data_IF_086072035225
#
_entry.id   IF_086072035225
#
_cell.length_a   1.000
_cell.length_b   1.000
_cell.length_c   1.000
_cell.angle_alpha   90.00
_cell.angle_beta   90.00
_cell.angle_gamma   90.00
#
_symmetry.space_group_name_H-M   'P 1'
#
loop_
_entity.id
_entity.type
_entity.pdbx_description
1 polymer ?
#
# COMPACT_ATOMS: atom_id res chain seq x y z
N UNK A 1 7.25 9.22 22.86
CA UNK A 1 7.94 9.75 21.00
C UNK A 1 7.06 8.66 20.02
N UNK A 2 6.53 8.70 19.50
CA UNK A 2 5.57 8.54 18.05
C UNK A 2 6.96 7.17 17.43
N UNK A 3 5.93 6.28 17.20
CA UNK A 3 6.98 4.74 16.22
C UNK A 3 7.17 5.66 15.30
N UNK A 4 8.45 5.90 14.59
CA UNK A 4 8.59 5.92 13.05
C UNK A 4 8.38 4.92 12.35
N UNK A 5 7.67 4.96 11.24
CA UNK A 5 7.00 3.87 9.83
C UNK A 5 8.30 4.18 8.98
N UNK A 6 9.40 3.17 9.29
CA UNK A 6 10.31 2.64 8.11
C UNK A 6 9.88 1.99 6.79
N UNK A 7 8.76 1.46 7.13
CA UNK A 7 8.43 0.12 5.48
C UNK A 7 7.52 1.08 5.26
N UNK A 8 7.99 2.30 4.26
CA UNK A 8 7.09 2.51 3.28
C UNK A 8 6.71 2.01 2.13
N UNK A 9 5.21 1.79 2.64
CA UNK A 9 4.64 1.19 1.40
C UNK A 9 4.13 1.93 -0.21
N UNK A 10 5.09 1.43 -1.66
CA UNK A 10 4.88 1.92 -2.44
C UNK A 10 3.52 1.51 -3.10
N UNK A 11 2.95 0.41 -2.87
CA UNK A 11 1.64 -0.10 -3.22
C UNK A 11 0.75 -0.41 -1.90
N UNK A 12 -0.24 0.73 -1.59
CA UNK A 12 -0.54 -0.20 0.14
C UNK A 12 -0.78 -1.34 0.18
N UNK A 13 -1.21 -1.73 1.83
CA UNK A 13 -1.49 -2.85 2.24
C UNK A 13 -3.27 -2.52 1.86
N UNK A 14 -3.95 -2.01 2.23
CA UNK A 14 -5.14 -1.96 1.98
C UNK A 14 -5.60 -2.31 0.56
N UNK A 15 -5.14 -2.07 -0.57
CA UNK A 15 -4.79 -2.71 -1.82
C UNK A 15 -4.88 -4.14 -1.85
N UNK A 16 -3.80 -4.55 -1.13
CA UNK A 16 -3.22 -5.82 -1.29
C UNK A 16 -3.83 -6.82 -0.86
N UNK A 17 -4.36 -6.70 0.65
CA UNK A 17 -5.34 -7.18 1.09
C UNK A 17 -6.49 -7.78 0.55
N UNK A 18 -6.74 -7.32 -0.83
CA UNK A 18 -7.90 -8.20 -1.71
C UNK A 18 -7.15 -9.42 -2.17
N UNK A 19 -6.70 -9.66 -2.53
CA UNK A 19 -5.67 -10.43 -2.88
C UNK A 19 -5.16 -11.39 -1.92
N UNK A 20 -4.98 -11.16 -0.93
CA UNK A 20 -3.62 -11.86 0.11
C UNK A 20 -4.86 -12.83 1.21
N UNK A 21 -4.06 -14.15 0.88
CA UNK A 21 -4.66 -14.90 1.93
C UNK A 21 -3.74 -15.66 3.35
N UNK A 22 -4.42 -15.79 4.49
CA UNK A 22 -4.14 -15.77 5.53
C UNK A 22 -2.35 -14.46 5.41
N UNK A 23 -2.75 -12.92 5.04
CA UNK A 23 -1.78 -12.11 5.67
C UNK A 23 -0.86 -12.84 4.68
N UNK A 24 -0.90 -13.41 3.37
CA UNK A 24 0.32 -13.62 2.39
C UNK A 24 -0.43 -13.51 1.02
N UNK A 25 0.72 -13.52 -0.25
CA UNK A 25 0.18 -13.26 -1.39
C UNK A 25 1.27 -13.56 -2.48
N UNK A 26 0.65 -14.56 -3.44
CA UNK A 26 1.73 -15.08 -4.22
C UNK A 26 2.49 -13.85 -4.88
N UNK A 27 3.62 -13.67 -4.93
CA UNK A 27 4.40 -13.22 -5.88
C UNK A 27 5.69 -13.25 -6.58
N UNK A 28 5.31 -12.96 -7.70
CA UNK A 28 6.67 -13.19 -9.29
C UNK A 28 7.19 -12.58 -8.55
N UNK A 29 8.74 -13.22 -9.27
CA UNK A 29 10.22 -13.13 -9.18
C UNK A 29 10.25 -12.60 -10.75
N UNK A 30 10.27 -10.98 -10.75
CA UNK A 30 10.66 -10.65 -11.99
C UNK A 30 12.53 -11.23 -12.23
N UNK A 31 13.09 -11.22 -11.07
CA UNK A 31 14.49 -11.31 -11.47
C UNK A 31 15.00 -12.84 -10.88
N UNK A 32 15.06 -13.45 -12.29
CA UNK A 32 15.43 -14.98 -11.90
C UNK A 32 15.89 -15.13 -12.91
N UNK A 33 17.25 -15.16 -12.58
CA UNK A 33 18.65 -15.78 -13.69
C UNK A 33 19.20 -17.72 -13.72
N UNK A 34 18.19 -18.18 -12.77
CA UNK A 34 18.76 -19.29 -12.30
C UNK A 34 17.53 -20.53 -12.02
N UNK A 35 17.71 -21.35 -13.17
CA UNK A 35 16.34 -22.51 -12.72
C UNK A 35 16.33 -22.82 -11.53
N UNK A 36 16.72 -23.14 -10.77
CA UNK A 36 16.98 -23.62 -8.86
C UNK A 36 16.04 -22.68 -8.49
N UNK A 37 15.43 -21.72 -8.59
CA UNK A 37 15.08 -20.91 -7.68
C UNK A 37 13.57 -20.46 -7.94
N UNK A 38 12.89 -21.02 -7.69
CA UNK A 38 11.07 -20.97 -8.19
C UNK A 38 10.52 -19.42 -8.62
N UNK A 39 9.68 -19.49 -9.37
CA UNK A 39 9.22 -18.39 -10.04
C UNK A 39 8.21 -17.56 -9.37
N UNK A 40 7.40 -18.27 -8.40
CA UNK A 40 6.63 -17.80 -7.49
C UNK A 40 6.51 -17.96 -5.66
N UNK A 41 6.80 -17.53 -5.42
CA UNK A 41 6.98 -17.19 -3.55
C UNK A 41 5.58 -16.42 -2.95
N UNK A 42 5.39 -17.34 -2.16
CA UNK A 42 3.96 -16.71 -1.06
C UNK A 42 4.80 -16.16 -0.04
N UNK A 43 4.44 -13.97 -0.31
CA UNK A 43 5.31 -13.62 0.73
C UNK A 43 4.39 -12.63 1.62
N UNK A 44 4.79 -12.63 2.71
CA UNK A 44 4.07 -11.57 3.94
C UNK A 44 3.82 -10.13 3.38
N UNK A 45 2.48 -9.73 3.35
CA UNK A 45 2.15 -8.49 3.08
C UNK A 45 3.07 -7.04 3.54
N UNK A 46 3.91 -7.68 4.92
CA UNK A 46 4.73 -7.04 5.45
C UNK A 46 6.18 -6.41 4.89
N UNK A 47 6.18 -7.64 3.72
CA UNK A 47 7.52 -8.06 3.53
C UNK A 47 8.08 -7.58 2.14
N UNK A 48 6.63 -6.82 1.61
CA UNK A 48 6.85 -6.66 0.02
C UNK A 48 6.47 -5.69 0.38
N UNK A 49 6.28 -4.45 -1.35
CA UNK A 49 6.24 -3.68 -2.04
C UNK A 49 6.05 -2.36 -1.02
N UNK A 50 7.57 -1.89 -0.44
CA UNK A 50 7.18 -0.97 0.66
C UNK A 50 9.40 -0.63 0.01
N UNK A 51 9.68 0.02 0.12
CA UNK A 51 10.75 0.77 0.75
C UNK A 51 11.47 1.30 2.09
N UNK A 52 12.06 0.98 2.79
CA UNK A 52 12.56 1.38 3.67
C UNK A 52 13.31 3.38 3.44
N UNK A 53 12.59 3.85 4.38
CA UNK A 53 12.68 4.80 4.58
C UNK A 53 12.36 6.10 2.97
N UNK A 54 11.43 5.17 2.13
CA UNK A 54 11.16 5.95 1.06
C UNK A 54 10.39 7.47 1.31
N UNK A 55 9.55 7.65 1.87
CA UNK A 55 8.89 9.04 2.98
C UNK A 55 9.67 9.21 3.92
N UNK A 56 10.48 8.74 4.44
CA UNK A 56 10.96 9.28 5.74
C UNK A 56 12.51 10.54 5.19
N UNK A 57 11.68 11.87 6.15
CA UNK A 57 12.97 12.66 5.54
C UNK A 57 13.28 13.14 7.05
N UNK A 58 14.35 14.16 7.06
CA UNK A 58 15.41 14.62 8.23
C UNK A 58 14.69 16.21 8.35
N UNK A 59 13.88 16.50 9.63
CA UNK A 59 13.79 17.90 9.77
C UNK A 59 14.98 18.36 10.49
N UNK A 60 15.25 19.50 10.91
CA UNK A 60 16.66 20.09 11.57
C UNK A 60 15.99 19.56 12.98
N UNK A 61 14.97 19.04 13.56
CA UNK A 61 15.32 18.34 14.64
C UNK A 61 15.44 16.82 14.73
N UNK A 62 14.24 16.06 14.03
CA UNK A 62 13.71 14.73 13.98
C UNK A 62 13.63 14.00 12.31
N UNK A 63 13.49 12.88 12.14
CA UNK A 63 13.41 12.38 11.36
C UNK A 63 11.50 12.09 11.30
N UNK A 64 10.94 12.76 10.60
CA UNK A 64 9.51 12.53 10.35
C UNK A 64 8.53 11.21 9.22
N UNK A 65 7.62 11.12 9.92
CA UNK A 65 6.77 10.10 8.77
C UNK A 65 5.32 10.56 8.09
N UNK A 66 5.13 11.98 8.72
CA UNK A 66 4.00 12.39 8.46
C UNK A 66 3.26 12.35 7.17
N UNK A 67 4.50 11.98 5.92
CA UNK A 67 3.64 12.17 5.04
C UNK A 67 2.88 9.97 4.60
N UNK A 68 3.55 9.57 5.40
CA UNK A 68 2.50 8.38 5.70
C UNK A 68 1.51 8.17 6.31
N UNK A 69 1.25 8.92 7.35
CA UNK A 69 0.20 9.37 7.97
C UNK A 69 -0.82 10.07 7.33
N UNK A 70 -0.32 10.55 6.68
CA UNK A 70 -1.37 11.70 5.61
C UNK A 70 -1.92 11.20 4.46
N UNK A 71 -1.06 10.36 3.82
CA UNK A 71 -1.74 9.02 2.91
C UNK A 71 -2.71 8.31 3.03
N UNK A 72 -2.47 7.98 4.74
CA UNK A 72 -3.44 6.98 5.01
C UNK A 72 -4.90 7.62 5.82
N UNK A 73 -4.57 8.49 6.34
CA UNK A 73 -5.88 9.60 6.64
C UNK A 73 -6.60 10.03 5.74
N UNK A 74 -6.41 10.31 4.69
CA UNK A 74 -6.82 11.39 3.91
C UNK A 74 -7.29 10.57 2.27
N UNK A 75 -6.57 9.37 1.90
CA UNK A 75 -6.79 8.80 0.77
C UNK A 75 -6.79 7.21 1.19
N UNK A 76 -6.16 6.62 2.05
CA UNK A 76 -6.25 4.55 2.13
C UNK A 76 -7.25 4.75 3.17
N UNK A 77 -7.61 5.26 4.35
CA UNK A 77 -8.62 4.63 5.12
C UNK A 77 -10.32 5.30 4.59
N UNK A 78 -9.97 6.49 4.07
CA UNK A 78 -11.27 7.10 3.72
C UNK A 78 -12.00 6.10 2.58
N UNK A 79 -11.34 4.69 1.76
CA UNK A 79 -11.37 4.03 0.79
C UNK A 79 -12.14 2.62 1.28
N UNK A 80 -11.35 2.16 2.29
CA UNK A 80 -11.88 0.90 2.84
C UNK A 80 -13.09 0.46 2.47
N UNK A 81 -14.16 0.99 3.09
CA UNK A 81 -15.72 1.02 3.06
C UNK A 81 -16.23 0.92 1.26
N UNK A 82 -15.64 1.85 0.18
CA UNK A 82 -15.78 1.54 -0.76
C UNK A 82 -15.15 0.48 -1.72
N UNK A 83 -13.84 0.05 -1.31
CA UNK A 83 -13.12 -1.06 -1.92
C UNK A 83 -14.07 -2.48 -1.06
N UNK A 84 -14.05 -2.16 -0.13
CA UNK A 84 -14.72 -3.94 0.21
C UNK A 84 -16.75 -3.94 -0.19
N UNK A 85 -17.03 -2.57 -0.47
CA UNK A 85 -18.67 -2.69 -1.35
C UNK A 85 -18.21 -3.36 -2.80
N UNK A 86 -17.44 -2.91 -3.32
CA UNK A 86 -16.72 -3.33 -4.93
C UNK A 86 -16.09 -4.83 -4.61
N UNK A 87 -15.82 -5.07 -3.69
CA UNK A 87 -15.33 -6.57 -3.66
C UNK A 87 -16.32 -7.85 -3.61
N UNK A 88 -17.86 -7.14 -2.49
CA UNK A 88 -18.75 -7.74 -2.29
C UNK A 88 -19.82 -7.85 -3.41
N UNK A 89 -19.58 -6.47 -4.57
CA UNK A 89 -20.84 -6.63 -5.42
C UNK A 89 -21.94 -5.71 -4.91
N UNK A 90 -21.54 -5.23 -4.20
CA UNK A 90 -22.55 -4.34 -3.16
C UNK A 90 -22.61 -2.78 -3.90
N UNK A 91 -24.03 -2.35 -3.41
CA UNK A 91 -24.15 -1.15 -4.19
C UNK A 91 -23.53 0.46 -4.07
N UNK A 92 -23.02 1.31 -4.65
CA UNK A 92 -21.99 2.21 -4.64
C UNK A 92 -23.09 3.60 -4.54
N UNK A 93 -22.55 4.52 -3.56
CA UNK A 93 -22.71 5.72 -3.57
C UNK A 93 -22.07 6.66 -4.67
N UNK A 94 -22.67 7.85 -4.48
CA UNK A 94 -21.29 9.22 -5.19
C UNK A 94 -20.23 9.20 -4.26
N UNK A 95 -20.04 9.55 -2.85
CA UNK A 95 -19.15 9.23 -1.96
C UNK A 95 -18.45 8.11 -2.29
N UNK A 96 -18.64 7.31 -2.21
CA UNK A 96 -18.07 5.79 -2.33
C UNK A 96 -17.21 5.62 -3.33
N UNK A 97 -17.55 6.24 -4.73
CA UNK A 97 -17.38 6.82 -6.24
C UNK A 97 -16.16 7.62 -6.47
N UNK A 98 -16.24 9.01 -5.24
CA UNK A 98 -15.53 9.38 -5.06
C UNK A 98 -14.16 9.14 -4.21
N UNK A 99 -13.95 8.65 -3.28
CA UNK A 99 -13.11 7.79 -2.59
C UNK A 99 -12.86 6.64 -3.24
N UNK A 100 -12.90 6.16 -4.03
CA UNK A 100 -12.21 5.68 -4.93
C UNK A 100 -11.27 5.83 -5.83
N UNK A 101 -11.94 6.96 -6.39
CA UNK A 101 -11.12 7.87 -7.26
C UNK A 101 -9.92 8.57 -6.88
N UNK A 102 -10.16 9.14 -5.52
CA UNK A 102 -8.96 9.86 -4.72
C UNK A 102 -8.11 8.75 -4.45
N UNK A 103 -8.71 7.63 -4.60
CA UNK A 103 -8.15 6.93 -3.51
C UNK A 103 -6.54 6.18 -5.15
N UNK A 104 -7.33 5.93 -5.98
CA UNK A 104 -6.83 5.52 -6.94
C UNK A 104 -5.76 6.71 -7.77
N UNK A 105 -6.16 8.02 -7.87
CA UNK A 105 -5.23 9.10 -8.32
C UNK A 105 -4.12 9.50 -7.61
N UNK A 106 -4.13 8.90 -5.84
CA UNK A 106 -3.12 8.88 -5.02
C UNK A 106 -2.25 8.31 -5.34
N UNK A 107 -2.63 6.91 -5.64
CA UNK A 107 -1.89 5.42 -6.10
C UNK A 107 -0.85 5.65 -7.38
N UNK A 108 -1.55 6.99 -8.34
CA UNK A 108 -0.71 7.36 -9.44
C UNK A 108 0.66 8.42 -8.83
N UNK A 109 0.47 8.94 -8.07
CA UNK A 109 1.25 9.97 -7.38
C UNK A 109 2.02 10.25 -5.98
N UNK A 110 1.92 8.98 -5.77
CA UNK A 110 2.16 8.47 -4.38
C UNK A 110 3.98 8.29 -4.77
N UNK A 111 4.52 7.83 -5.39
CA UNK A 111 5.68 7.36 -5.73
C UNK A 111 6.65 8.92 -6.74
N UNK A 112 7.55 9.09 -5.29
CA UNK A 112 8.14 10.52 -6.17
C UNK A 112 8.85 9.68 -7.94
N UNK A 113 8.98 10.79 -9.16
CA UNK A 113 9.76 10.27 -10.32
C UNK A 113 11.32 10.57 -10.28
#
# INVERSE_FOLDING_TARGET
MKEIRRNNHFVPKLYLKQWAQNGRIPTYRLLVSNEAVPEWRDLSLSKIAFREHLYTYATAKEETDEFEHWLAEEFENPAVDAIERVVREQRLTPEHWRRLVRFAVAQEVRTPA
#
